data_IF_573360868539
#
_entry.id   IF_573360868539
#
_cell.length_a   1.000
_cell.length_b   1.000
_cell.length_c   1.000
_cell.angle_alpha   90.00
_cell.angle_beta   90.00
_cell.angle_gamma   90.00
#
_symmetry.space_group_name_H-M   'P 1'
#
loop_
_entity.id
_entity.type
_entity.pdbx_description
1 polymer ?
#
# COMPACT_ATOMS: atom_id res chain seq x y z
N UNK A 1 2.47 0.39 0.96
CA UNK A 1 1.77 0.35 2.45
C UNK A 1 0.12 0.94 2.28
N UNK A 2 -0.14 1.65 1.23
CA UNK A 2 -1.53 2.08 0.82
C UNK A 2 -1.65 1.81 -0.02
N UNK A 3 -1.20 0.74 -0.78
CA UNK A 3 -1.73 -0.37 -2.53
C UNK A 3 -2.51 -0.94 -2.17
N UNK A 4 -2.98 -1.55 -0.52
CA UNK A 4 -3.92 -2.53 0.03
C UNK A 4 -5.31 -1.56 0.74
N UNK A 5 -5.28 -0.73 0.34
CA UNK A 5 -6.34 -0.07 0.61
C UNK A 5 -7.94 0.35 -0.42
N UNK A 6 -8.66 -1.54 0.00
CA UNK A 6 -9.97 -1.48 -0.49
C UNK A 6 -11.04 -0.18 -0.46
N UNK A 7 -11.90 -0.82 -1.17
CA UNK A 7 -13.24 0.23 -1.37
C UNK A 7 -13.76 0.35 0.06
N UNK A 8 -13.51 -0.77 1.11
CA UNK A 8 -14.13 -0.55 2.86
C UNK A 8 -13.47 0.47 3.39
N UNK A 9 -11.72 0.59 3.53
CA UNK A 9 -10.97 0.82 4.25
C UNK A 9 -11.26 2.69 3.43
N UNK A 10 -11.31 2.96 2.37
CA UNK A 10 -11.23 4.42 1.76
C UNK A 10 -12.67 4.87 2.74
N UNK A 11 -13.83 4.19 2.51
CA UNK A 11 -15.18 4.61 3.32
C UNK A 11 -14.98 4.98 4.74
N UNK A 12 -14.15 3.63 5.16
CA UNK A 12 -13.92 4.27 6.76
C UNK A 12 -12.77 5.60 6.60
N UNK A 13 -11.94 5.68 5.94
CA UNK A 13 -11.44 7.16 6.03
C UNK A 13 -12.05 8.36 5.61
N UNK A 14 -13.30 8.09 5.06
CA UNK A 14 -14.69 9.47 4.62
C UNK A 14 -15.29 9.39 5.80
N UNK A 15 -15.17 8.51 6.48
CA UNK A 15 -16.29 8.67 8.05
C UNK A 15 -15.74 9.16 8.85
N UNK A 16 -14.41 8.76 9.12
CA UNK A 16 -13.15 8.95 9.77
C UNK A 16 -13.30 10.90 9.77
N UNK A 17 -12.92 10.86 8.71
CA UNK A 17 -12.93 12.29 7.99
C UNK A 17 -14.16 13.42 8.50
N UNK A 18 -15.05 13.00 8.15
CA UNK A 18 -16.26 13.55 8.52
C UNK A 18 -16.94 13.57 10.02
N UNK A 19 -16.06 12.58 10.72
CA UNK A 19 -16.54 12.43 12.47
C UNK A 19 -15.32 13.29 13.02
N UNK A 20 -13.95 13.47 11.95
CA UNK A 20 -13.16 14.47 13.02
C UNK A 20 -13.47 16.15 13.07
N UNK A 21 -13.51 16.17 11.50
CA UNK A 21 -13.44 17.64 11.01
C UNK A 21 -14.96 18.07 10.40
N UNK A 22 -15.95 17.13 10.88
CA UNK A 22 -17.09 17.84 10.28
C UNK A 22 -17.24 17.60 8.99
N UNK A 23 -18.90 17.44 8.36
CA UNK A 23 -19.69 16.92 6.95
C UNK A 23 -19.27 18.55 6.62
N UNK A 24 -19.43 19.62 7.46
CA UNK A 24 -19.52 20.67 7.11
C UNK A 24 -18.06 21.96 6.36
N UNK A 25 -17.49 21.46 7.22
CA UNK A 25 -15.87 21.74 6.88
C UNK A 25 -15.09 20.71 6.04
N UNK A 26 -15.02 19.58 5.96
CA UNK A 26 -14.65 18.56 5.26
C UNK A 26 -14.48 19.68 3.45
N UNK A 27 -15.99 19.86 2.54
CA UNK A 27 -15.71 20.73 1.03
C UNK A 27 -15.08 22.08 1.65
N UNK A 28 -15.06 22.85 2.47
CA UNK A 28 -14.16 24.03 2.62
C UNK A 28 -12.67 23.67 2.96
N UNK A 29 -12.40 22.66 3.56
CA UNK A 29 -10.98 22.73 3.46
C UNK A 29 -9.84 21.70 2.23
N UNK A 30 -11.13 20.79 1.60
CA UNK A 30 -10.70 20.34 0.36
C UNK A 30 -10.65 22.08 -0.41
N UNK A 31 -11.41 23.00 -0.89
CA UNK A 31 -11.07 24.08 -1.57
C UNK A 31 -9.87 24.51 -1.04
N UNK A 32 -9.87 24.87 0.22
CA UNK A 32 -8.44 25.34 0.73
C UNK A 32 -6.99 25.00 0.19
N UNK A 33 -7.31 23.87 0.31
CA UNK A 33 -6.07 22.79 0.29
C UNK A 33 -5.78 22.68 -1.58
N UNK A 34 -6.78 22.67 -2.25
CA UNK A 34 -7.15 22.49 -3.31
C UNK A 34 -5.99 23.97 -4.25
N UNK A 35 -7.10 25.04 -3.44
CA UNK A 35 -6.33 26.76 -4.16
C UNK A 35 -4.76 26.44 -3.64
N UNK A 36 -4.53 26.07 -2.26
CA UNK A 36 -2.93 26.55 -1.81
C UNK A 36 -2.39 25.78 -2.96
N UNK A 37 -2.55 24.34 -2.95
CA UNK A 37 -1.74 23.47 -3.87
C UNK A 37 -1.49 23.92 -5.47
N UNK A 38 -2.86 24.74 -6.03
CA UNK A 38 -2.55 25.16 -7.25
C UNK A 38 -1.64 26.59 -7.39
N UNK A 39 -1.80 27.36 -5.41
CA UNK A 39 -0.77 28.90 -5.97
C UNK A 39 0.26 27.92 -5.50
N UNK A 40 0.77 27.28 -4.64
CA UNK A 40 2.16 26.38 -4.74
C UNK A 40 2.76 25.88 -6.21
N UNK A 41 2.04 25.48 -6.64
CA UNK A 41 2.37 25.13 -8.05
C UNK A 41 2.68 26.23 -8.78
N UNK A 42 1.81 27.00 -9.35
CA UNK A 42 2.19 28.03 -10.05
C UNK A 42 3.32 29.26 -9.10
N UNK A 43 3.87 29.34 -8.35
CA UNK A 43 5.02 29.81 -7.78
C UNK A 43 6.17 28.60 -7.97
N UNK A 44 6.19 27.41 -7.74
CA UNK A 44 7.25 26.85 -8.51
C UNK A 44 7.16 26.34 -9.60
N UNK A 45 6.16 26.92 -10.56
CA UNK A 45 6.70 26.92 -12.11
C UNK A 45 7.06 27.86 -12.45
N UNK A 46 6.64 29.14 -11.66
CA UNK A 46 7.11 30.29 -12.12
C UNK A 46 8.82 30.79 -11.87
N UNK A 47 8.97 29.90 -10.67
CA UNK A 47 10.44 30.12 -10.49
C UNK A 47 11.29 29.06 -10.87
N UNK A 48 10.65 28.16 -11.28
CA UNK A 48 11.61 27.60 -12.56
C UNK A 48 11.91 28.03 -13.46
N UNK A 49 10.60 28.56 -14.01
CA UNK A 49 10.93 29.14 -15.74
C UNK A 49 11.69 30.13 -15.10
N UNK A 50 11.74 31.17 -14.62
CA UNK A 50 12.75 32.21 -13.87
C UNK A 50 14.16 31.60 -13.95
N UNK A 51 14.48 30.51 -13.17
CA UNK A 51 15.54 30.08 -13.15
C UNK A 51 16.59 29.12 -14.58
N UNK A 52 15.42 28.77 -15.39
CA UNK A 52 15.40 28.87 -16.47
C UNK A 52 16.53 29.38 -17.65
N UNK A 53 15.58 30.61 -17.29
CA UNK A 53 15.57 31.49 -18.27
C UNK A 53 17.06 32.57 -17.96
N UNK A 54 17.46 32.51 -16.25
CA UNK A 54 18.85 32.96 -16.07
C UNK A 54 19.77 32.04 -16.21
N UNK A 55 19.64 31.15 -15.87
CA UNK A 55 21.06 29.84 -16.12
C UNK A 55 21.26 29.58 -16.97
N UNK A 56 20.17 29.08 -18.00
CA UNK A 56 21.04 28.96 -19.56
C UNK A 56 21.55 26.82 -19.12
N UNK A 57 21.99 26.54 -19.57
CA UNK A 57 22.67 25.47 -20.25
C UNK A 57 22.35 24.28 -18.91
N UNK A 58 23.30 24.78 -17.63
CA UNK A 58 22.69 24.21 -16.35
C UNK A 58 21.53 23.66 -15.75
N UNK A 59 21.23 24.22 -16.55
CA UNK A 59 19.35 23.42 -16.11
C UNK A 59 19.06 22.21 -16.91
N UNK A 60 20.05 21.93 -17.88
CA UNK A 60 19.96 20.74 -18.52
C UNK A 60 20.64 19.92 -17.86
N UNK A 61 21.39 19.96 -16.70
CA UNK A 61 22.64 18.99 -15.83
C UNK A 61 21.43 18.46 -14.94
N UNK A 62 20.82 19.59 -14.87
CA UNK A 62 19.66 19.30 -12.93
C UNK A 62 19.07 18.17 -14.02
N UNK A 63 18.65 18.51 -15.36
CA UNK A 63 17.34 17.50 -15.85
C UNK A 63 17.04 16.27 -15.70
N UNK A 64 18.53 15.58 -15.74
CA UNK A 64 18.97 14.35 -16.12
C UNK A 64 18.90 13.31 -14.73
N UNK A 65 19.33 14.52 -13.25
CA UNK A 65 18.60 13.45 -12.13
C UNK A 65 17.52 14.03 -11.91
N UNK A 66 17.05 14.58 -12.14
CA UNK A 66 15.27 14.80 -12.17
C UNK A 66 14.66 13.71 -12.74
N UNK A 67 15.14 13.49 -14.46
CA UNK A 67 14.92 12.39 -15.02
C UNK A 67 14.58 10.90 -14.27
N UNK A 68 16.15 11.14 -13.63
CA UNK A 68 16.42 9.63 -13.22
C UNK A 68 15.38 9.45 -11.84
N UNK A 69 14.85 10.56 -11.25
CA UNK A 69 14.48 10.29 -10.20
C UNK A 69 12.43 10.01 -10.56
N UNK A 70 12.60 10.94 -11.73
CA UNK A 70 11.40 10.79 -12.50
C UNK A 70 10.70 9.06 -12.93
N UNK A 71 11.71 8.58 -13.47
CA UNK A 71 12.26 7.05 -13.45
C UNK A 71 12.09 5.99 -13.02
N UNK A 72 12.86 6.38 -11.95
CA UNK A 72 12.85 5.82 -10.06
C UNK A 72 11.58 5.71 -9.47
N UNK A 73 10.88 6.95 -9.90
CA UNK A 73 8.91 6.98 -9.20
C UNK A 73 8.06 6.20 -10.20
N UNK A 74 8.17 5.79 -11.27
CA UNK A 74 7.77 5.09 -12.34
C UNK A 74 8.11 3.76 -11.85
N UNK A 75 9.02 3.41 -11.27
CA UNK A 75 9.22 1.51 -11.32
C UNK A 75 8.65 2.42 -9.52
N UNK A 76 7.23 1.44 -9.29
CA UNK A 76 6.76 1.57 -8.38
C UNK A 76 7.78 1.22 -6.64
N UNK A 77 7.55 2.14 -5.82
CA UNK A 77 8.34 1.97 -4.59
C UNK A 77 8.32 0.61 -4.10
N UNK A 78 7.37 0.06 -4.59
CA UNK A 78 6.85 -1.80 -4.01
C UNK A 78 7.78 -2.41 -4.67
N UNK A 79 7.24 -1.89 -6.29
CA UNK A 79 8.29 -3.04 -7.30
C UNK A 79 9.85 -2.72 -6.67
N UNK A 80 10.80 -2.14 -6.34
CA UNK A 80 11.95 -1.23 -5.94
C UNK A 80 12.26 -2.60 -4.45
N UNK A 81 11.46 -2.29 -3.56
CA UNK A 81 11.33 -3.06 -2.31
C UNK A 81 11.12 -4.44 -2.33
N UNK A 82 10.32 -4.94 -2.94
CA UNK A 82 9.99 -6.13 -3.86
C UNK A 82 11.51 -7.05 -4.23
N UNK A 83 11.96 -5.69 -4.83
CA UNK A 83 12.94 -6.73 -5.59
C UNK A 83 14.56 -6.73 -5.07
N UNK A 84 14.24 -5.75 -3.87
CA UNK A 84 15.54 -5.65 -3.00
C UNK A 84 15.59 -6.22 -1.46
N UNK A 85 14.24 -6.86 -0.91
CA UNK A 85 13.75 -7.62 0.25
C UNK A 85 13.49 -8.86 -0.07
N UNK A 86 13.01 -9.13 -0.99
CA UNK A 86 12.07 -10.19 -1.35
C UNK A 86 12.18 -11.23 -2.75
N UNK A 87 13.48 -10.55 -3.06
CA UNK A 87 14.09 -10.93 -4.26
C UNK A 87 13.43 -11.25 -5.55
N UNK A 88 11.96 -10.60 -5.62
CA UNK A 88 10.86 -10.53 -6.38
C UNK A 88 9.71 -11.22 -6.22
N UNK A 89 9.52 -12.17 -5.19
CA UNK A 89 8.45 -12.99 -4.54
C UNK A 89 7.30 -12.24 -4.14
N UNK A 90 6.09 -12.14 -4.70
CA UNK A 90 5.09 -11.38 -4.23
C UNK A 90 3.96 -12.34 -3.39
N UNK A 91 4.40 -13.72 -3.16
CA UNK A 91 3.38 -14.36 -2.40
C UNK A 91 3.04 -14.29 -1.15
N UNK A 92 4.21 -13.36 -0.17
CA UNK A 92 4.27 -12.90 1.09
C UNK A 92 3.27 -11.95 1.18
N UNK A 93 3.31 -11.00 0.34
CA UNK A 93 2.70 -9.77 0.40
C UNK A 93 1.61 -9.81 0.42
N UNK A 94 0.91 -11.15 -0.95
CA UNK A 94 -0.19 -11.74 -1.24
C UNK A 94 -1.11 -12.00 0.12
N UNK A 95 -0.25 -13.35 0.90
CA UNK A 95 -0.51 -13.81 2.07
C UNK A 95 -0.71 -13.07 3.41
N UNK A 96 -0.06 -12.03 3.11
CA UNK A 96 -0.16 -10.91 4.17
C UNK A 96 -1.90 -10.05 3.91
N UNK A 97 -1.64 -9.67 2.99
CA UNK A 97 -3.00 -9.04 2.28
C UNK A 97 -4.31 -10.07 2.26
N UNK A 98 -4.13 -10.66 2.21
CA UNK A 98 -4.94 -11.74 2.33
C UNK A 98 -6.15 -12.60 3.64
N UNK A 99 -5.07 -12.41 4.61
CA UNK A 99 -5.03 -12.02 6.50
C UNK A 99 -6.13 -10.66 6.57
N UNK A 100 -5.00 -9.58 5.74
CA UNK A 100 -5.64 -8.13 6.46
C UNK A 100 -7.03 -8.01 5.57
N UNK A 101 -7.86 -8.63 4.30
CA UNK A 101 -8.76 -8.16 3.69
C UNK A 101 -9.96 -9.16 4.48
N UNK A 102 -9.57 -10.24 4.75
CA UNK A 102 -10.91 -11.14 5.74
C UNK A 102 -10.61 -11.81 6.89
N UNK A 103 -11.01 -11.25 8.16
CA UNK A 103 -10.87 -11.44 9.68
C UNK A 103 -11.99 -12.95 9.54
N UNK A 104 -12.55 -13.24 8.49
CA UNK A 104 -13.18 -14.70 8.70
C UNK A 104 -12.85 -15.90 7.19
N UNK A 105 -11.48 -15.79 7.23
CA UNK A 105 -11.08 -16.66 6.24
C UNK A 105 -9.75 -17.49 7.14
N UNK A 106 -10.16 -17.78 8.25
CA UNK A 106 -9.40 -18.86 8.81
C UNK A 106 -10.22 -20.10 7.79
N UNK A 107 -9.24 -20.69 7.15
CA UNK A 107 -9.53 -22.07 6.28
C UNK A 107 -9.77 -22.68 7.17
N UNK A 108 -11.09 -23.18 7.57
CA UNK A 108 -11.09 -24.80 8.42
C UNK A 108 -10.05 -25.58 7.84
N UNK A 109 -9.18 -25.73 9.12
CA UNK A 109 -8.38 -26.78 8.84
C UNK A 109 -8.93 -28.06 8.33
N UNK A 110 -8.31 -28.60 7.71
CA UNK A 110 -8.97 -29.95 6.68
C UNK A 110 -9.65 -30.65 8.19
N UNK A 111 -10.71 -31.08 8.41
CA UNK A 111 -11.36 -31.67 9.44
C UNK A 111 -11.12 -33.00 9.30
N UNK A 112 -10.16 -33.65 10.30
CA UNK A 112 -9.63 -35.04 10.23
C UNK A 112 -10.76 -35.48 10.86
N UNK A 113 -11.65 -36.62 10.02
CA UNK A 113 -12.65 -36.80 10.51
C UNK A 113 -12.10 -38.20 11.21
N UNK A 114 -12.73 -38.13 12.42
CA UNK A 114 -11.93 -39.58 13.07
C UNK A 114 -13.04 -40.62 12.50
N UNK A 115 -12.33 -41.27 12.14
CA UNK A 115 -12.83 -42.64 11.55
C UNK A 115 -13.15 -43.36 12.80
N UNK A 116 -14.55 -43.95 13.22
CA UNK A 116 -14.60 -44.95 14.21
C UNK A 116 -13.91 -45.72 14.28
N UNK A 117 -13.42 -45.90 15.40
CA UNK A 117 -12.46 -47.19 15.98
C UNK A 117 -13.50 -48.00 16.38
N UNK A 118 -14.10 -48.76 15.08
CA UNK A 118 -14.46 -49.86 15.65
C UNK A 118 -13.68 -51.19 15.80
N UNK A 119 -13.48 -52.29 17.03
CA UNK A 119 -12.74 -53.44 17.69
C UNK A 119 -11.87 -53.12 18.57
N UNK A 120 -11.82 -54.68 19.57
CA UNK A 120 -11.32 -54.61 20.70
C UNK A 120 -9.68 -54.95 19.96
N UNK A 121 -8.50 -54.13 20.34
CA UNK A 121 -7.51 -53.97 20.14
C UNK A 121 -6.75 -55.18 20.59
N UNK A 122 -6.20 -56.20 20.05
CA UNK A 122 -5.45 -57.47 20.44
C UNK A 122 -4.37 -56.70 21.48
N UNK A 123 -4.32 -57.94 22.12
CA UNK A 123 -3.24 -57.87 23.60
C UNK A 123 -1.86 -58.37 22.98
N UNK A 124 -0.82 -57.02 23.20
CA UNK A 124 0.15 -57.29 22.59
C UNK A 124 0.99 -58.15 24.12
N UNK A 125 1.64 -59.46 23.86
CA UNK A 125 1.75 -60.07 24.88
C UNK A 125 3.14 -60.33 25.11
N UNK A 126 4.24 -58.89 24.62
CA UNK A 126 5.69 -59.14 24.62
C UNK A 126 6.31 -57.73 25.53
N UNK A 127 5.42 -57.54 26.45
CA UNK A 127 5.69 -56.72 27.59
C UNK A 127 6.02 -57.62 29.21
N UNK A 128 7.23 -57.94 28.91
CA UNK A 128 7.70 -58.78 30.54
C UNK A 128 9.06 -58.48 30.33
#
# INVERSE_FOLDING_TARGET
>A
MFANVGWGEMLVLVVLGLVILGPERLPGAIRWTAGALRQAREYVTSATDQLRDEMGPEFEDLREPLSELQKLRGMTPRAALTKHLLDGDDSLFTAVSSLAEDPRTVAPAPAVTPKPAAGPAPFDADAT
#
